data_IF_955894729770
#
_entry.id   IF_955894729770
#
_cell.length_a   1.000
_cell.length_b   1.000
_cell.length_c   1.000
_cell.angle_alpha   90.00
_cell.angle_beta   90.00
_cell.angle_gamma   90.00
#
_symmetry.space_group_name_H-M   'P 1'
#
loop_
_entity.id
_entity.type
_entity.pdbx_description
1 polymer ?
#
# COMPACT_ATOMS: atom_id res chain seq x y z
N UNK A 1 -8.91 3.61 19.54
CA UNK A 1 -8.52 4.00 18.88
C UNK A 1 -9.56 5.32 17.65
N UNK A 2 -8.51 6.68 17.12
CA UNK A 2 -9.41 7.44 16.77
C UNK A 2 -9.11 7.78 15.25
N UNK A 3 -9.51 6.96 14.26
CA UNK A 3 -9.50 7.33 12.76
C UNK A 3 -10.01 8.84 12.17
N UNK A 4 -9.73 9.43 11.38
CA UNK A 4 -9.64 10.25 10.90
C UNK A 4 -10.01 10.47 9.32
N UNK A 5 -10.67 10.84 8.81
CA UNK A 5 -11.05 10.68 7.15
C UNK A 5 -11.28 12.35 6.97
N UNK A 6 -10.36 12.75 6.16
CA UNK A 6 -10.57 14.12 5.33
C UNK A 6 -10.58 14.14 4.10
N UNK A 7 -11.11 14.39 3.53
CA UNK A 7 -11.22 14.87 1.94
C UNK A 7 -10.48 15.57 1.20
N UNK A 8 -9.68 15.11 0.41
CA UNK A 8 -8.25 16.12 -0.12
C UNK A 8 -9.25 16.52 -1.66
N UNK A 9 -10.05 15.98 -2.48
CA UNK A 9 -10.57 15.76 -3.78
C UNK A 9 -11.72 15.47 -3.71
N UNK A 10 -12.19 15.21 -5.08
CA UNK A 10 -13.37 14.06 -5.20
C UNK A 10 -13.71 13.17 -5.46
N UNK A 11 -12.10 12.16 -5.42
CA UNK A 11 -11.88 10.67 -5.41
C UNK A 11 -10.70 10.47 -4.20
N UNK A 12 -10.23 11.61 -3.35
CA UNK A 12 -9.04 11.14 -2.57
C UNK A 12 -9.37 11.57 -1.22
N UNK A 13 -9.02 10.78 -0.21
CA UNK A 13 -8.89 11.04 1.30
C UNK A 13 -8.01 10.88 2.05
N UNK A 14 -7.78 11.90 3.09
CA UNK A 14 -6.54 11.58 3.68
C UNK A 14 -7.55 10.54 4.96
N UNK A 15 -6.14 9.87 5.42
CA UNK A 15 -6.44 9.03 6.75
C UNK A 15 -5.55 8.99 7.48
N UNK A 16 -6.15 9.63 9.04
CA UNK A 16 -5.51 9.24 9.85
C UNK A 16 -5.52 8.45 10.94
N UNK A 17 -4.88 8.33 12.29
CA UNK A 17 -5.02 7.41 13.10
C UNK A 17 -4.21 7.80 14.42
N UNK A 18 -5.04 8.32 15.43
CA UNK A 18 -4.62 9.78 16.42
C UNK A 18 -3.92 10.67 16.11
N UNK A 19 -4.15 10.95 15.17
CA UNK A 19 -4.06 12.68 14.27
C UNK A 19 -2.83 12.15 13.78
N UNK A 20 -2.09 11.38 13.86
CA UNK A 20 -1.15 11.11 12.90
C UNK A 20 -1.10 9.94 11.72
N UNK A 21 -0.28 10.18 10.37
CA UNK A 21 -0.21 9.32 9.53
C UNK A 21 0.06 7.76 9.87
N UNK A 22 -0.69 7.17 9.33
CA UNK A 22 -0.54 5.16 9.76
C UNK A 22 1.01 5.19 9.10
N UNK A 23 1.70 4.17 9.49
CA UNK A 23 2.90 3.90 9.60
C UNK A 23 3.42 2.31 9.91
N UNK A 24 4.20 2.06 8.90
CA UNK A 24 4.68 0.19 9.40
C UNK A 24 5.48 -0.34 8.48
N UNK A 25 6.11 -0.87 9.65
CA UNK A 25 7.41 -1.71 9.05
C UNK A 25 7.28 -3.26 8.32
N UNK A 26 8.10 -3.40 7.07
CA UNK A 26 8.14 -5.17 6.71
C UNK A 26 9.54 -4.99 6.33
N UNK A 27 9.86 -6.31 6.34
CA UNK A 27 11.14 -7.48 6.33
C UNK A 27 10.56 -8.61 5.26
N UNK A 28 10.90 -8.10 3.85
CA UNK A 28 10.80 -8.60 2.62
C UNK A 28 11.81 -8.96 2.19
N UNK A 29 11.60 -9.67 0.82
CA UNK A 29 12.39 -10.16 -0.28
C UNK A 29 12.04 -9.78 -1.26
N UNK A 30 12.91 -8.93 -2.46
CA UNK A 30 12.54 -8.55 -3.43
C UNK A 30 12.30 -10.06 -4.37
N UNK A 31 10.84 -9.39 -5.12
CA UNK A 31 10.37 -11.16 -6.32
C UNK A 31 10.44 -10.46 -7.28
N UNK A 32 11.04 -11.45 -8.23
CA UNK A 32 10.97 -10.87 -9.69
C UNK A 32 11.95 -9.66 -10.15
N UNK A 33 12.74 -9.16 -8.90
CA UNK A 33 13.24 -7.62 -9.27
C UNK A 33 12.45 -6.12 -9.93
N UNK A 34 13.13 -5.55 -10.51
CA UNK A 34 12.34 -4.03 -10.53
C UNK A 34 11.55 -4.66 -11.87
N UNK A 35 10.70 -3.88 -11.72
CA UNK A 35 9.55 -4.15 -13.52
C UNK A 35 9.54 -2.48 -13.61
N UNK A 36 9.82 -2.00 -14.85
CA UNK A 36 9.64 -0.83 -15.73
C UNK A 36 8.23 -0.80 -16.34
N UNK A 37 7.52 0.36 -16.36
CA UNK A 37 6.30 0.28 -16.73
C UNK A 37 6.41 2.29 -18.12
N UNK A 38 6.39 2.31 -18.80
CA UNK A 38 6.44 3.38 -19.03
C UNK A 38 7.73 4.31 -18.76
N UNK A 39 7.28 5.53 -17.84
CA UNK A 39 8.12 6.40 -16.65
C UNK A 39 8.44 5.59 -15.50
N UNK A 40 7.60 5.12 -15.09
CA UNK A 40 7.35 4.12 -13.69
C UNK A 40 8.02 3.12 -13.34
N UNK A 41 8.82 3.01 -12.21
CA UNK A 41 9.37 1.88 -11.46
C UNK A 41 8.66 1.37 -10.56
N UNK A 42 8.39 -0.42 -10.81
CA UNK A 42 7.81 -0.76 -9.31
C UNK A 42 8.86 -1.60 -8.94
N UNK A 43 8.33 -1.74 -7.94
CA UNK A 43 9.52 -2.98 -6.94
C UNK A 43 8.39 -3.88 -6.46
N UNK A 44 8.02 -5.32 -6.77
CA UNK A 44 7.41 -6.35 -6.71
C UNK A 44 8.53 -7.15 -5.15
N UNK A 45 7.74 -7.05 -3.92
CA UNK A 45 8.23 -7.66 -2.65
C UNK A 45 7.22 -8.79 -2.34
N UNK A 46 7.83 -10.03 -1.69
CA UNK A 46 7.00 -10.57 -1.09
C UNK A 46 5.89 -10.53 -0.28
N UNK A 47 4.49 -11.03 -0.04
CA UNK A 47 4.14 -10.13 1.45
C UNK A 47 4.65 -11.20 2.27
N UNK A 48 5.23 -10.76 3.59
CA UNK A 48 5.58 -11.41 4.68
C UNK A 48 4.89 -11.77 5.35
N UNK A 49 3.71 -11.05 5.89
CA UNK A 49 3.25 -12.06 6.85
C UNK A 49 1.81 -11.34 7.01
N UNK A 50 1.27 -11.34 8.06
CA UNK A 50 -0.69 -10.64 7.60
C UNK A 50 -0.43 -8.86 8.24
N UNK A 51 0.56 -8.48 8.14
CA UNK A 51 0.37 -7.08 8.46
C UNK A 51 -0.07 -6.18 7.53
N UNK A 52 -0.06 -5.98 5.91
CA UNK A 52 -1.08 -5.64 5.56
C UNK A 52 -2.29 -6.18 5.27
N UNK A 53 -2.47 -6.98 5.50
CA UNK A 53 -3.81 -7.87 5.49
C UNK A 53 -4.65 -7.18 6.64
N UNK A 54 -3.95 -7.42 8.17
CA UNK A 54 -4.55 -6.53 9.02
C UNK A 54 -4.90 -5.42 9.37
N UNK A 55 -4.09 -4.43 8.54
CA UNK A 55 -3.83 -3.28 8.54
C UNK A 55 -5.40 -2.64 7.46
N UNK A 56 -5.03 -3.34 6.44
CA UNK A 56 -6.48 -3.23 5.71
C UNK A 56 -7.84 -3.45 5.98
N UNK A 57 -8.00 -4.65 6.62
CA UNK A 57 -9.50 -5.37 7.30
C UNK A 57 -9.56 -3.96 8.60
N UNK A 58 -8.59 -3.83 9.03
CA UNK A 58 -8.87 -2.88 10.13
C UNK A 58 -9.70 -1.31 9.57
N UNK A 59 -8.65 -1.01 8.45
CA UNK A 59 -9.33 0.07 7.57
C UNK A 59 -11.26 0.03 6.77
N UNK A 60 -11.03 -1.35 6.78
CA UNK A 60 -12.37 -1.30 6.08
C UNK A 60 -13.53 -1.58 6.76
N UNK A 61 -12.95 -1.67 7.87
CA UNK A 61 -13.78 -1.73 9.41
C UNK A 61 -14.61 0.05 9.42
N UNK A 62 -13.29 0.40 9.49
CA UNK A 62 -13.71 1.63 9.84
C UNK A 62 -14.65 2.67 8.16
N UNK A 63 -14.17 2.42 7.41
CA UNK A 63 -14.87 2.53 5.93
C UNK A 63 -15.80 2.13 5.73
N UNK A 64 -16.67 1.00 6.23
CA UNK A 64 -17.83 0.47 6.21
C UNK A 64 -18.97 1.22 6.36
N UNK A 65 -19.08 1.98 7.13
CA UNK A 65 -20.24 3.12 7.17
C UNK A 65 -19.95 4.31 6.31
N UNK A 66 -18.63 4.45 5.70
CA UNK A 66 -18.51 6.07 4.81
C UNK A 66 -18.61 5.70 3.45
N UNK A 67 -18.59 4.49 3.04
CA UNK A 67 -18.44 4.07 2.02
C UNK A 67 -19.17 2.57 1.59
N UNK A 68 -20.45 3.03 1.99
CA UNK A 68 -21.30 1.50 2.20
C UNK A 68 -21.30 1.03 0.73
N UNK A 69 -20.99 1.46 -0.41
CA UNK A 69 -21.53 1.30 -1.49
C UNK A 69 -20.05 0.65 -2.13
N UNK A 70 -19.02 1.00 -2.05
CA UNK A 70 -17.92 0.41 -1.95
C UNK A 70 -17.28 -0.61 -1.45
N UNK A 71 -16.48 -1.33 -2.69
CA UNK A 71 -15.39 -2.43 -1.91
C UNK A 71 -13.68 -2.02 -2.09
N UNK A 72 -13.10 -2.79 -1.00
CA UNK A 72 -11.64 -2.67 -1.06
C UNK A 72 -11.10 -3.36 -2.03
N UNK A 73 -9.91 -2.63 -2.65
CA UNK A 73 -9.43 -3.15 -3.86
C UNK A 73 -8.30 -3.66 -2.87
N UNK A 74 -7.72 -4.74 -2.60
CA UNK A 74 -6.84 -5.03 -1.76
C UNK A 74 -5.28 -4.82 -2.40
N UNK A 75 -4.20 -4.54 -1.94
CA UNK A 75 -2.62 -4.16 -2.53
C UNK A 75 -2.09 -5.48 -2.47
N UNK A 76 -3.00 -6.53 -2.08
CA UNK A 76 -2.06 -7.46 -1.58
C UNK A 76 -2.55 -8.34 -3.32
N UNK A 77 -1.32 -8.77 -3.99
CA UNK A 77 -1.68 -9.27 -5.49
C UNK A 77 -1.08 -10.69 -5.20
N UNK A 78 -2.01 -11.71 -6.23
CA UNK A 78 -1.81 -12.79 -5.92
C UNK A 78 -1.54 -13.40 -7.58
N UNK A 79 0.18 -14.06 -7.31
CA UNK A 79 0.14 -14.44 -9.26
C UNK A 79 1.14 -15.61 -8.74
N UNK A 80 0.58 -16.76 -8.24
CA UNK A 80 1.68 -18.05 -7.71
C UNK A 80 1.92 -17.75 -6.90
N UNK A 81 2.40 -16.15 -5.93
CA UNK A 81 2.55 -16.12 -4.46
C UNK A 81 1.59 -14.74 -4.40
N UNK A 82 1.62 -14.27 -2.88
CA UNK A 82 1.32 -13.32 -2.28
C UNK A 82 2.32 -11.77 -2.39
N UNK A 83 2.31 -11.27 -3.58
CA UNK A 83 3.18 -10.21 -3.16
C UNK A 83 2.38 -8.92 -2.94
N UNK A 84 3.72 -7.93 -2.94
CA UNK A 84 3.38 -6.26 -2.75
C UNK A 84 4.22 -5.46 -3.91
N UNK A 85 3.39 -4.94 -4.61
CA UNK A 85 4.21 -3.70 -5.54
C UNK A 85 4.09 -2.44 -4.88
N UNK A 86 4.94 -1.38 -4.81
CA UNK A 86 5.42 -0.34 -4.93
C UNK A 86 5.76 0.73 -6.11
N UNK A 87 5.18 1.57 -6.20
CA UNK A 87 6.09 2.63 -6.87
C UNK A 87 7.57 3.49 -6.37
N UNK A 88 8.46 2.93 -7.28
CA UNK A 88 9.94 3.90 -6.41
C UNK A 88 10.42 4.39 -7.65
N UNK A 89 11.30 5.33 -6.69
CA UNK A 89 12.46 6.36 -7.86
C UNK A 89 12.68 5.50 -8.97
N UNK A 90 12.73 6.13 -10.22
CA UNK A 90 13.44 5.07 -10.91
C UNK A 90 15.11 5.16 -11.16
N UNK A 91 15.68 6.03 -10.13
CA UNK A 91 16.97 5.99 -10.24
C UNK A 91 17.64 4.70 -8.94
N UNK A 92 16.27 3.56 -8.45
CA UNK A 92 16.88 2.83 -7.04
C UNK A 92 17.05 1.15 -8.36
N UNK A 93 18.08 1.12 -7.78
CA UNK A 93 18.60 -0.45 -8.31
C UNK A 93 17.87 -1.42 -7.34
N UNK A 94 17.50 -2.55 -7.58
CA UNK A 94 17.47 -3.68 -6.75
C UNK A 94 17.36 -5.56 -7.61
N UNK A 95 18.11 -5.84 -7.23
CA UNK A 95 18.45 -7.27 -7.73
C UNK A 95 16.92 -7.98 -7.17
N UNK A 96 16.95 -8.91 -8.02
CA UNK A 96 15.92 -10.09 -7.08
C UNK A 96 16.42 -10.72 -6.40
N UNK A 97 15.57 -11.39 -4.70
CA UNK A 97 16.11 -12.21 -3.98
C UNK A 97 17.05 -11.16 -3.00
N UNK A 98 16.72 -9.77 -2.89
CA UNK A 98 17.49 -8.86 -2.12
C UNK A 98 16.47 -9.30 -0.87
N UNK A 99 17.31 -9.04 0.45
CA UNK A 99 16.37 -8.91 1.47
C UNK A 99 16.05 -7.28 1.83
N UNK A 100 14.87 -6.74 2.17
CA UNK A 100 14.37 -5.35 2.25
C UNK A 100 14.32 -5.33 3.34
N UNK A 101 14.55 -4.03 3.99
CA UNK A 101 13.50 -3.56 5.04
C UNK A 101 12.90 -2.12 5.04
N UNK A 102 11.35 -2.42 4.49
CA UNK A 102 10.78 -1.25 4.34
C UNK A 102 10.07 -0.47 5.32
N UNK A 103 10.27 0.91 5.63
CA UNK A 103 9.29 1.47 6.34
C UNK A 103 7.97 1.90 5.58
N UNK A 104 6.83 2.03 5.53
CA UNK A 104 5.81 2.46 4.63
C UNK A 104 5.02 3.40 5.29
N UNK A 105 4.49 4.36 4.87
CA UNK A 105 3.05 5.13 5.27
C UNK A 105 1.58 5.18 4.25
N UNK A 106 0.94 5.52 4.89
CA UNK A 106 -0.66 5.18 4.16
C UNK A 106 -0.31 6.66 3.29
N UNK A 107 -0.36 6.54 2.37
CA UNK A 107 -0.44 8.06 1.52
C UNK A 107 -2.12 8.69 1.67
N UNK A 108 -2.75 7.94 1.42
CA UNK A 108 -4.08 8.16 1.01
C UNK A 108 -5.86 7.17 0.55
N UNK A 109 -6.53 7.43 0.81
CA UNK A 109 -7.67 6.60 -0.56
C UNK A 109 -7.94 6.98 -1.34
N UNK A 110 -7.97 6.27 -2.19
CA UNK A 110 -7.77 6.99 -3.40
C UNK A 110 -9.67 5.72 -3.83
N UNK A 111 -10.55 6.50 -4.51
CA UNK A 111 -11.61 5.74 -5.20
C UNK A 111 -11.77 6.19 -6.53
N UNK A 112 -12.41 4.46 -6.87
CA UNK A 112 -12.42 4.42 -8.27
C UNK A 112 -13.97 4.40 -8.78
N UNK A 113 -14.60 5.56 -9.38
CA UNK A 113 -16.23 5.56 -9.13
C UNK A 113 -16.83 4.36 -10.44
N UNK A 114 -15.75 4.45 -11.48
CA UNK A 114 -16.72 3.32 -12.62
C UNK A 114 -16.53 1.57 -11.91
N UNK A 115 -15.35 1.39 -11.10
CA UNK A 115 -15.29 -0.05 -10.69
C UNK A 115 -15.73 0.09 -9.21
N UNK A 116 -16.40 0.86 -8.25
CA UNK A 116 -16.95 1.00 -7.47
C UNK A 116 -16.16 0.32 -6.19
N UNK A 117 -14.85 1.00 -6.13
CA UNK A 117 -13.96 0.57 -5.33
C UNK A 117 -12.82 1.49 -4.45
N UNK A 118 -12.33 1.06 -3.43
CA UNK A 118 -11.59 2.35 -3.12
C UNK A 118 -10.24 1.41 -3.08
N UNK A 119 -9.08 1.93 -2.79
CA UNK A 119 -7.50 1.30 -2.53
C UNK A 119 -6.91 2.13 -1.22
N UNK A 120 -6.02 1.69 -0.69
CA UNK A 120 -5.37 2.33 0.25
C UNK A 120 -3.80 2.70 -0.23
N UNK A 121 -3.60 3.70 -0.96
CA UNK A 121 -2.04 4.16 -1.56
C UNK A 121 -0.55 3.87 -0.04
N UNK A 122 -0.04 3.35 -0.84
CA UNK A 122 1.47 2.98 0.39
C UNK A 122 2.17 3.66 -0.20
N UNK A 123 2.96 4.84 0.27
CA UNK A 123 4.59 4.89 -0.37
C UNK A 123 5.40 4.60 0.67
N UNK A 124 7.05 3.86 -0.06
CA UNK A 124 7.75 3.89 0.95
C UNK A 124 8.52 4.95 1.33
N UNK A 125 8.54 5.09 2.84
CA UNK A 125 9.55 6.30 3.39
C UNK A 125 11.21 6.57 3.77
N UNK A 126 11.34 4.31 3.43
CA UNK A 126 12.56 3.96 3.96
C UNK A 126 13.15 3.08 3.43
N UNK A 127 13.91 2.75 2.79
CA UNK A 127 14.42 1.15 1.89
C UNK A 127 15.61 1.24 2.70
N UNK A 128 15.90 -0.15 3.26
CA UNK A 128 17.44 -0.43 3.38
C UNK A 128 17.48 -2.03 3.13
N UNK A 129 18.76 -2.11 2.28
CA UNK A 129 19.13 -3.60 2.15
C UNK A 129 19.65 -4.14 3.08
N UNK A 130 19.09 -5.42 3.20
CA UNK A 130 19.80 -5.98 5.02
C UNK A 130 20.76 -6.71 4.45
#
# INVERSE_FOLDING_TARGET
MSYYLGKINKNEYLILKNQNKIKFTITTTCFQGLKQFFQHKYLNVLNPDNTVYNLETEIEEFLKDKFPDLELKSNIIFDQKQFLQFKISPDTVIEPDTKLKLDIEIDKIKINEKTKSYQILFNITLLEKI
#
